data_IF_776183438949
#
_entry.id   IF_776183438949
#
_cell.length_a   1.000
_cell.length_b   1.000
_cell.length_c   1.000
_cell.angle_alpha   90.00
_cell.angle_beta   90.00
_cell.angle_gamma   90.00
#
_symmetry.space_group_name_H-M   'P 1'
#
loop_
_entity.id
_entity.type
_entity.pdbx_description
1 polymer ?
#
# COMPACT_ATOMS: atom_id res chain seq x y z
N UNK A 1 -42.20 -1.97 17.94
CA UNK A 1 -40.49 -2.06 18.29
C UNK A 1 -39.71 -2.72 16.78
N UNK A 2 -40.38 -3.25 16.06
CA UNK A 2 -40.18 -4.33 15.12
C UNK A 2 -39.84 -3.83 13.98
N UNK A 3 -40.10 -2.19 13.62
CA UNK A 3 -39.43 -1.73 12.39
C UNK A 3 -37.70 -1.09 12.72
N UNK A 4 -37.65 -1.02 14.08
CA UNK A 4 -36.35 -0.60 13.79
C UNK A 4 -35.14 -1.66 14.24
N UNK A 5 -35.33 -2.83 14.39
CA UNK A 5 -34.36 -4.00 14.20
C UNK A 5 -34.44 -4.16 12.64
N UNK A 6 -35.42 -4.29 11.75
CA UNK A 6 -35.22 -4.51 10.03
C UNK A 6 -34.37 -3.03 9.73
N UNK A 7 -34.40 -1.98 10.23
CA UNK A 7 -33.83 -0.59 9.55
C UNK A 7 -32.12 -0.85 9.99
N UNK A 8 -32.29 -1.43 11.38
CA UNK A 8 -30.47 -1.98 11.54
C UNK A 8 -29.88 -2.93 10.78
N UNK A 9 -30.85 -3.83 10.64
CA UNK A 9 -30.44 -4.64 9.57
C UNK A 9 -29.85 -4.52 7.95
N UNK A 10 -30.84 -3.62 7.87
CA UNK A 10 -31.06 -3.19 6.38
C UNK A 10 -29.70 -1.73 6.15
N UNK A 11 -29.13 -1.60 7.40
CA UNK A 11 -28.01 -0.25 7.31
C UNK A 11 -26.65 -1.37 7.58
N UNK A 12 -26.54 -2.48 8.07
CA UNK A 12 -25.29 -3.50 8.26
C UNK A 12 -25.53 -4.07 6.89
N UNK A 13 -26.20 -4.69 6.29
CA UNK A 13 -26.35 -4.94 4.46
C UNK A 13 -25.73 -4.21 3.73
N UNK A 14 -26.02 -2.98 4.16
CA UNK A 14 -25.43 -1.80 3.15
C UNK A 14 -23.92 -1.81 3.08
N UNK A 15 -23.67 -1.70 3.98
CA UNK A 15 -22.32 -1.16 5.16
C UNK A 15 -21.50 -2.68 4.18
N UNK A 16 -21.92 -3.68 4.46
CA UNK A 16 -21.48 -5.31 3.59
C UNK A 16 -21.45 -5.16 2.27
N UNK A 17 -22.02 -4.49 1.28
CA UNK A 17 -22.61 -5.17 0.08
C UNK A 17 -21.60 -3.61 -0.69
N UNK A 18 -20.95 -2.75 0.09
CA UNK A 18 -20.13 -1.36 -0.38
C UNK A 18 -18.45 -1.87 -0.16
N UNK A 19 -18.24 -2.75 0.87
CA UNK A 19 -16.91 -3.17 0.96
C UNK A 19 -16.90 -4.25 -0.28
N UNK A 20 -17.55 -4.86 -0.70
CA UNK A 20 -17.77 -6.23 -1.57
C UNK A 20 -16.70 -5.51 -2.94
N UNK A 21 -17.77 -4.24 -3.44
CA UNK A 21 -17.57 -3.46 -4.49
C UNK A 21 -16.29 -3.06 -5.17
N UNK A 22 -15.92 -3.05 -4.03
CA UNK A 22 -14.48 -2.03 -4.11
C UNK A 22 -13.15 -2.84 -3.86
N UNK A 23 -13.80 -4.41 -3.31
CA UNK A 23 -12.65 -5.26 -3.40
C UNK A 23 -13.31 -6.27 -4.57
N UNK A 24 -13.87 -6.31 -5.22
CA UNK A 24 -14.45 -7.12 -6.43
C UNK A 24 -13.61 -6.44 -7.44
N UNK A 25 -13.62 -5.34 -8.13
CA UNK A 25 -12.90 -4.60 -8.62
C UNK A 25 -11.56 -4.26 -8.68
N UNK A 26 -10.82 -4.81 -7.63
CA UNK A 26 -10.04 -4.76 -7.45
C UNK A 26 -9.49 -6.06 -8.04
N UNK A 27 -9.95 -6.93 -7.34
CA UNK A 27 -9.77 -8.69 -7.90
C UNK A 27 -9.52 -8.54 -9.15
N UNK A 28 -10.55 -8.33 -10.40
CA UNK A 28 -10.58 -8.30 -11.26
C UNK A 28 -9.91 -8.20 -12.16
N UNK A 29 -8.97 -6.75 -11.69
CA UNK A 29 -7.72 -5.90 -12.14
C UNK A 29 -6.68 -6.58 -11.86
N UNK A 30 -6.25 -7.49 -10.62
CA UNK A 30 -5.17 -8.13 -10.45
C UNK A 30 -5.28 -9.42 -11.35
N UNK A 31 -6.68 -9.65 -11.69
CA UNK A 31 -6.74 -10.85 -12.26
C UNK A 31 -6.01 -10.69 -13.75
N UNK A 32 -6.61 -9.57 -14.20
CA UNK A 32 -6.16 -9.08 -15.98
C UNK A 32 -4.30 -8.74 -15.83
N UNK A 33 -3.95 -8.17 -15.03
CA UNK A 33 -2.88 -7.86 -15.04
C UNK A 33 -1.90 -9.36 -14.81
N UNK A 34 -2.16 -9.84 -13.99
CA UNK A 34 -1.76 -11.35 -13.76
C UNK A 34 -1.47 -12.37 -14.34
N UNK A 35 -2.55 -11.98 -15.46
CA UNK A 35 -2.79 -13.77 -16.44
C UNK A 35 -2.89 -14.95 -15.88
N UNK A 36 -3.25 -14.98 -14.10
CA UNK A 36 -3.50 -15.99 -13.64
C UNK A 36 -4.63 -15.72 -12.93
N UNK A 37 -5.91 -16.45 -12.52
CA UNK A 37 -6.66 -16.59 -11.35
C UNK A 37 -6.31 -16.08 -10.09
N UNK A 38 -5.48 -15.27 -9.93
CA UNK A 38 -5.27 -14.73 -8.77
C UNK A 38 -6.50 -14.90 -7.57
N UNK A 39 -5.93 -16.07 -6.29
CA UNK A 39 -6.59 -16.65 -5.37
C UNK A 39 -6.52 -15.13 -4.46
N UNK A 40 -7.81 -14.40 -4.87
CA UNK A 40 -7.97 -12.95 -3.73
C UNK A 40 -9.22 -13.33 -2.69
N UNK A 41 -9.50 -12.64 -1.74
CA UNK A 41 -9.52 -12.80 -0.85
C UNK A 41 -10.09 -11.75 -0.08
N UNK A 42 -11.30 -11.31 0.33
CA UNK A 42 -12.26 -10.02 0.07
C UNK A 42 -12.92 -10.06 2.08
N UNK A 43 -13.18 -8.97 2.35
CA UNK A 43 -14.63 -9.24 3.71
C UNK A 43 -14.15 -10.03 4.57
N UNK A 44 -14.80 -10.51 5.74
CA UNK A 44 -14.48 -11.49 6.33
C UNK A 44 -13.12 -12.48 6.40
N UNK A 45 -12.97 -12.78 5.20
CA UNK A 45 -12.14 -13.15 5.49
C UNK A 45 -10.67 -12.88 5.71
N UNK A 46 -10.40 -11.97 5.28
CA UNK A 46 -9.47 -11.43 6.06
C UNK A 46 -9.43 -10.98 7.37
N UNK A 47 -10.54 -11.31 8.64
CA UNK A 47 -10.39 -11.25 10.05
C UNK A 47 -8.62 -11.79 10.32
N UNK A 48 -8.25 -12.39 9.70
CA UNK A 48 -7.10 -13.51 9.97
C UNK A 48 -5.57 -13.37 9.62
N UNK A 49 -5.77 -11.64 8.38
CA UNK A 49 -4.45 -10.98 8.28
C UNK A 49 -4.26 -9.84 9.02
N UNK A 50 -3.38 -10.24 9.62
CA UNK A 50 -2.80 -9.13 11.09
C UNK A 50 -1.64 -8.86 10.61
N UNK A 51 -1.56 -7.04 10.62
CA UNK A 51 -0.42 -6.54 10.34
C UNK A 51 -1.11 -5.00 11.09
N UNK A 52 0.47 -4.53 11.36
CA UNK A 52 0.23 -3.05 12.04
C UNK A 52 0.19 -1.91 10.96
N UNK A 53 -0.55 -1.48 10.66
CA UNK A 53 -1.38 -0.62 10.11
C UNK A 53 -1.18 0.56 10.65
N UNK A 54 -1.02 1.69 10.05
CA UNK A 54 -1.17 3.02 10.84
C UNK A 54 -3.12 3.43 10.81
N UNK A 55 -3.22 4.14 11.98
CA UNK A 55 -5.00 3.98 11.79
C UNK A 55 -6.14 4.00 11.32
N UNK A 56 -6.05 4.66 9.92
CA UNK A 56 -6.99 5.16 9.43
C UNK A 56 -6.82 3.90 8.24
N UNK A 57 -6.04 3.09 7.92
CA UNK A 57 -5.43 1.94 7.34
C UNK A 57 -6.08 0.22 7.06
N UNK A 58 -6.67 -0.04 6.37
CA UNK A 58 -7.48 -1.32 6.42
C UNK A 58 -6.82 -2.17 5.49
N UNK A 59 -6.73 -3.32 5.70
CA UNK A 59 -6.58 -4.55 4.43
C UNK A 59 -7.92 -4.90 4.12
N UNK A 60 -8.18 -4.39 2.85
CA UNK A 60 -9.40 -4.66 1.83
C UNK A 60 -9.41 -6.17 1.19
N UNK A 61 -8.31 -6.58 0.53
CA UNK A 61 -8.32 -7.23 -0.04
C UNK A 61 -6.81 -7.82 -0.19
N UNK A 62 -6.16 -9.45 -0.26
CA UNK A 62 -5.37 -10.00 0.24
C UNK A 62 -5.20 -11.28 -0.81
N UNK A 63 -4.38 -11.51 -1.72
CA UNK A 63 -4.10 -11.86 -3.10
C UNK A 63 -3.01 -12.71 -3.14
N UNK A 64 -3.39 -13.97 -3.85
CA UNK A 64 -1.60 -14.59 -4.20
C UNK A 64 -0.86 -15.06 -2.61
N UNK A 65 -1.47 -14.84 -1.68
CA UNK A 65 -0.85 -15.17 -0.24
C UNK A 65 -0.11 -16.13 -0.34
N UNK A 66 1.04 -16.55 0.61
CA UNK A 66 1.78 -17.75 -0.27
C UNK A 66 3.15 -17.29 0.77
N UNK A 67 3.74 -18.29 1.78
CA UNK A 67 5.05 -18.32 2.79
C UNK A 67 5.98 -19.17 1.48
N UNK A 68 6.80 -17.96 1.97
CA UNK A 68 8.45 -18.11 1.09
C UNK A 68 9.15 -18.93 2.50
N UNK A 69 9.47 -19.85 1.98
CA UNK A 69 10.57 -20.09 2.99
C UNK A 69 11.85 -20.16 2.77
N UNK A 70 12.41 -19.38 1.65
CA UNK A 70 14.00 -19.12 0.91
C UNK A 70 14.07 -20.31 -0.30
N UNK A 71 14.75 -20.50 -1.02
CA UNK A 71 15.33 -21.32 -2.14
C UNK A 71 14.14 -21.65 -2.75
N UNK A 72 13.28 -20.50 -3.23
CA UNK A 72 12.43 -20.65 -4.30
C UNK A 72 11.22 -21.68 -3.51
N UNK A 73 11.44 -21.98 -2.30
CA UNK A 73 10.10 -22.89 -1.69
C UNK A 73 9.15 -21.80 -1.49
N UNK A 74 7.85 -22.23 -2.13
CA UNK A 74 6.44 -21.49 -1.94
C UNK A 74 5.53 -22.39 -1.52
N UNK A 75 4.52 -22.06 -0.19
CA UNK A 75 3.39 -22.88 -0.41
C UNK A 75 2.38 -21.64 -0.28
N UNK A 76 0.80 -22.30 -0.61
CA UNK A 76 0.05 -20.91 -0.81
C UNK A 76 -0.48 -21.26 0.18
N UNK A 77 -1.38 -19.93 0.59
CA UNK A 77 -2.21 -19.83 2.04
C UNK A 77 -3.29 -19.03 1.55
N UNK A 78 -4.48 -19.65 2.85
CA UNK A 78 -5.86 -19.27 2.37
C UNK A 78 -6.69 -18.11 3.76
N UNK A 79 -6.08 -16.81 3.28
CA UNK A 79 -7.08 -15.55 3.98
C UNK A 79 -8.35 -16.53 4.75
N UNK A 80 -8.75 -16.77 5.70
CA UNK A 80 -9.96 -16.84 6.87
C UNK A 80 -9.93 -18.59 7.17
N UNK A 81 -8.73 -18.94 6.71
CA UNK A 81 -8.81 -20.50 7.02
C UNK A 81 -7.22 -20.45 7.89
N UNK A 82 -5.78 -19.86 7.17
CA UNK A 82 -4.35 -19.66 7.94
C UNK A 82 -4.55 -17.92 8.64
N UNK A 83 -3.85 -18.03 9.58
CA UNK A 83 -3.37 -16.62 10.28
C UNK A 83 -2.26 -16.16 9.41
N UNK A 84 -2.60 -15.06 9.31
CA UNK A 84 -1.20 -14.40 7.67
C UNK A 84 -1.08 -13.24 8.70
N UNK A 85 0.29 -13.34 9.81
CA UNK A 85 0.76 -12.19 10.31
C UNK A 85 1.63 -11.67 9.11
N UNK A 86 1.53 -10.69 8.65
CA UNK A 86 2.32 -10.12 7.28
C UNK A 86 3.63 -9.33 7.90
N UNK A 87 3.74 -9.04 8.88
CA UNK A 87 4.89 -8.33 10.04
C UNK A 87 5.81 -9.22 10.10
N UNK A 88 5.33 -10.56 10.77
CA UNK A 88 6.48 -11.34 11.39
C UNK A 88 7.67 -12.24 10.20
N UNK A 89 8.41 -12.21 10.69
CA UNK A 89 9.29 -13.52 10.20
C UNK A 89 9.42 -14.32 11.15
N UNK A 90 9.38 -15.92 10.83
CA UNK A 90 9.82 -16.88 11.36
C UNK A 90 11.18 -17.32 11.55
N UNK A 91 11.40 -18.05 12.65
CA UNK A 91 12.69 -18.12 13.03
C UNK A 91 13.55 -19.07 12.10
N UNK A 92 13.08 -19.51 10.97
CA UNK A 92 13.40 -20.32 9.45
C UNK A 92 13.93 -19.42 8.54
N UNK A 93 13.91 -18.02 9.01
CA UNK A 93 13.61 -16.61 7.62
C UNK A 93 12.45 -16.61 7.20
N UNK A 94 11.48 -17.74 7.75
CA UNK A 94 10.33 -17.49 6.19
C UNK A 94 9.29 -16.51 6.41
N UNK A 95 8.91 -15.97 5.51
CA UNK A 95 7.98 -14.66 5.55
C UNK A 95 6.60 -15.12 4.56
N UNK A 96 5.52 -14.14 4.60
CA UNK A 96 4.39 -14.14 3.74
C UNK A 96 4.67 -13.28 2.76
N UNK A 97 4.39 -13.78 1.42
CA UNK A 97 4.10 -12.64 0.25
C UNK A 97 3.03 -12.94 -0.21
N UNK A 98 2.77 -11.36 -0.70
CA UNK A 98 1.67 -11.60 -1.74
C UNK A 98 1.15 -10.22 -1.76
N UNK A 99 -0.05 -9.60 -2.65
CA UNK A 99 -0.50 -8.42 -3.06
C UNK A 99 -1.63 -7.85 -1.93
N UNK A 100 -1.66 -7.12 -1.63
CA UNK A 100 -2.23 -6.34 0.11
C UNK A 100 -2.98 -5.50 -1.01
N UNK A 101 -4.40 -4.65 -0.91
CA UNK A 101 -5.05 -3.54 -0.84
C UNK A 101 -5.37 -3.01 0.47
N UNK A 102 -4.63 -1.99 0.70
CA UNK A 102 -5.23 -1.36 1.38
C UNK A 102 -6.18 -0.20 1.29
N UNK A 103 -7.11 -0.31 2.52
CA UNK A 103 -8.08 1.22 2.25
C UNK A 103 -7.85 1.97 3.09
N UNK A 104 -8.23 3.52 2.93
CA UNK A 104 -7.94 4.22 4.17
C UNK A 104 -6.95 5.54 3.46
N UNK A 105 -6.52 6.15 4.81
CA UNK A 105 -5.26 7.70 4.46
C UNK A 105 -4.15 6.84 4.85
N UNK A 106 -3.39 7.44 4.12
CA UNK A 106 -1.85 7.48 4.43
C UNK A 106 -0.77 8.55 4.47
N UNK A 107 -0.57 9.18 4.70
CA UNK A 107 0.09 10.48 5.01
C UNK A 107 1.29 9.96 5.55
N UNK A 108 2.35 10.77 4.37
CA UNK A 108 3.99 10.17 4.11
C UNK A 108 4.39 11.81 4.12
N UNK A 109 5.93 11.65 4.47
CA UNK A 109 6.73 12.69 4.23
C UNK A 109 7.65 11.84 3.46
N UNK A 110 8.26 12.37 2.09
CA UNK A 110 9.51 11.70 2.03
C UNK A 110 9.93 12.62 0.60
N UNK A 111 10.95 11.83 -0.23
CA UNK A 111 11.81 12.33 -1.23
C UNK A 111 11.22 12.46 -2.22
N UNK A 112 10.97 13.34 -3.63
CA UNK A 112 10.48 12.70 -5.18
C UNK A 112 11.49 13.24 -5.72
N UNK A 113 11.73 12.02 -6.80
CA UNK A 113 13.09 12.24 -7.18
C UNK A 113 12.11 12.52 -8.74
N UNK A 114 12.42 13.50 -9.77
CA UNK A 114 11.64 13.80 -10.59
C UNK A 114 12.79 13.42 -11.98
N UNK A 115 12.01 13.36 -12.75
CA UNK A 115 13.16 13.09 -14.09
C UNK A 115 12.10 13.26 -15.49
N UNK A 116 12.56 13.84 -17.05
CA UNK A 116 11.47 14.33 -17.79
C UNK A 116 10.28 13.30 -17.97
N UNK A 117 10.59 11.84 -17.81
CA UNK A 117 9.69 10.69 -17.74
C UNK A 117 8.77 10.81 -17.01
N UNK A 118 9.23 11.03 -15.49
CA UNK A 118 8.10 10.60 -14.82
C UNK A 118 8.98 11.26 -13.26
N UNK A 119 8.17 10.81 -12.62
CA UNK A 119 8.70 10.63 -10.93
C UNK A 119 8.45 9.37 -10.00
N UNK A 120 9.47 9.23 -9.19
CA UNK A 120 9.58 8.32 -8.07
C UNK A 120 9.23 9.30 -6.67
N UNK A 121 8.27 8.44 -6.15
CA UNK A 121 8.47 9.19 -4.26
C UNK A 121 8.98 7.95 -3.64
N UNK A 122 9.66 7.98 -2.72
CA UNK A 122 10.43 7.50 -1.40
C UNK A 122 10.16 7.68 -0.36
N UNK A 123 9.58 7.18 0.75
CA UNK A 123 9.58 7.32 2.28
C UNK A 123 9.88 6.31 2.91
N UNK A 124 10.60 6.65 4.05
CA UNK A 124 10.61 5.32 5.28
C UNK A 124 9.83 6.25 6.42
N UNK A 125 8.55 5.47 6.39
CA UNK A 125 8.03 5.28 8.04
C UNK A 125 8.70 4.89 9.05
N UNK A 126 9.09 5.46 9.97
CA UNK A 126 9.46 5.49 11.09
C UNK A 126 7.64 5.00 12.18
N UNK A 127 7.86 4.11 12.55
CA UNK A 127 6.16 3.86 13.47
C UNK A 127 7.16 4.52 14.79
N UNK A 128 6.28 5.10 15.36
CA UNK A 128 6.39 5.95 16.33
C UNK A 128 5.21 5.13 16.96
N UNK A 129 5.31 4.79 18.18
CA UNK A 129 3.84 3.90 18.87
C UNK A 129 3.95 5.39 19.78
N UNK A 130 2.46 5.41 20.28
CA UNK A 130 2.05 6.36 21.04
C UNK A 130 2.45 6.24 22.60
N UNK A 131 3.47 6.98 23.36
CA UNK A 131 4.20 6.74 24.63
C UNK A 131 5.68 6.75 24.79
N UNK A 132 6.01 7.55 23.59
CA UNK A 132 7.36 8.02 23.86
C UNK A 132 8.41 7.12 23.95
N UNK A 133 8.37 5.91 23.48
CA UNK A 133 9.67 5.13 23.67
C UNK A 133 9.63 4.59 22.22
N UNK A 134 10.81 5.63 21.38
CA UNK A 134 10.68 5.10 19.76
C UNK A 134 11.68 3.49 20.07
N UNK A 135 10.97 2.61 19.84
CA UNK A 135 11.27 1.35 19.80
C UNK A 135 11.33 1.49 18.26
N UNK A 136 13.13 0.84 17.76
CA UNK A 136 13.13 0.77 16.60
C UNK A 136 12.35 -0.79 15.99
N UNK A 137 11.02 -0.57 15.87
CA UNK A 137 10.56 -1.39 14.85
C UNK A 137 11.27 -2.03 13.69
N UNK A 138 11.99 -2.99 13.67
CA UNK A 138 12.84 -3.18 12.01
C UNK A 138 11.79 -3.63 11.31
N UNK A 139 10.71 -3.23 11.39
CA UNK A 139 9.52 -3.56 9.92
C UNK A 139 9.57 -2.12 9.25
N UNK A 140 10.39 -1.89 8.55
CA UNK A 140 10.85 -0.56 7.44
C UNK A 140 9.68 -0.85 6.48
N UNK A 141 8.26 -0.24 6.43
CA UNK A 141 7.63 -0.09 5.12
C UNK A 141 8.60 1.05 4.12
N UNK A 142 9.58 0.85 3.58
CA UNK A 142 9.57 1.65 2.53
C UNK A 142 9.23 1.32 1.61
N UNK A 143 8.59 3.11 0.88
CA UNK A 143 7.23 3.14 0.47
C UNK A 143 8.37 3.93 -0.99
N UNK A 144 8.50 2.79 -1.87
CA UNK A 144 9.22 2.85 -3.22
C UNK A 144 7.62 3.26 -4.05
N UNK A 145 7.28 4.52 -4.79
CA UNK A 145 6.34 4.38 -5.32
C UNK A 145 6.46 5.05 -6.81
N UNK A 146 6.25 4.27 -7.65
CA UNK A 146 6.28 4.87 -8.98
C UNK A 146 4.78 6.09 -9.50
N UNK A 147 5.37 6.78 -9.69
CA UNK A 147 4.13 8.01 -10.01
C UNK A 147 3.46 7.73 -11.34
N UNK A 148 2.63 7.39 -11.89
CA UNK A 148 1.99 7.61 -12.98
C UNK A 148 2.39 8.97 -13.40
N UNK A 149 1.94 9.24 -14.82
CA UNK A 149 2.55 10.77 -16.07
C UNK A 149 1.46 11.35 -15.16
N UNK A 150 0.61 11.11 -15.07
CA UNK A 150 -0.85 12.63 -14.39
C UNK A 150 -0.07 12.49 -12.98
N UNK A 151 -0.05 11.48 -11.83
CA UNK A 151 0.02 11.95 -10.81
C UNK A 151 2.14 12.74 -10.36
N UNK A 152 2.89 12.73 -11.19
CA UNK A 152 4.04 13.07 -11.44
C UNK A 152 3.59 14.90 -11.58
N UNK A 153 3.03 14.72 -12.15
CA UNK A 153 2.51 16.41 -12.68
C UNK A 153 2.46 16.84 -11.85
N UNK A 154 1.48 16.62 -10.43
CA UNK A 154 1.28 17.01 -9.07
C UNK A 154 2.61 17.49 -8.46
N UNK A 155 3.75 17.11 -8.45
CA UNK A 155 4.99 17.61 -7.94
C UNK A 155 5.70 18.49 -8.90
N UNK A 156 5.53 18.45 -10.03
CA UNK A 156 6.04 19.48 -11.01
C UNK A 156 5.97 20.83 -11.40
N UNK A 157 6.57 21.88 -11.12
CA UNK A 157 6.26 23.50 -11.62
C UNK A 157 5.58 23.41 -12.84
N UNK A 158 4.78 24.50 -12.55
CA UNK A 158 3.64 25.03 -13.84
C UNK A 158 4.43 24.96 -14.85
N UNK A 159 5.39 25.12 -14.83
CA UNK A 159 6.04 25.83 -16.40
C UNK A 159 7.50 24.88 -16.42
N UNK A 160 7.62 24.25 -16.08
CA UNK A 160 9.36 23.54 -16.28
C UNK A 160 9.45 23.16 -17.54
N UNK A 161 9.93 23.22 -18.50
CA UNK A 161 10.85 22.91 -19.76
C UNK A 161 11.23 21.46 -19.80
N UNK A 162 11.16 20.76 -20.93
CA UNK A 162 12.00 19.73 -21.00
C UNK A 162 13.55 19.53 -20.69
N UNK A 163 14.22 18.79 -20.37
CA UNK A 163 15.67 18.82 -19.34
C UNK A 163 15.51 19.96 -18.51
N UNK A 164 14.99 20.39 -17.81
CA UNK A 164 15.11 21.02 -16.74
C UNK A 164 14.76 20.30 -15.24
N UNK A 165 14.14 19.26 -15.07
CA UNK A 165 13.58 18.33 -14.39
C UNK A 165 14.58 17.03 -14.13
N UNK A 166 15.61 16.88 -15.18
CA UNK A 166 16.50 15.69 -14.92
C UNK A 166 17.55 15.98 -13.72
N UNK A 167 17.46 15.65 -12.55
CA UNK A 167 17.74 14.82 -11.47
C UNK A 167 17.44 16.16 -10.39
N UNK A 168 16.29 16.24 -10.38
CA UNK A 168 15.88 17.10 -9.27
C UNK A 168 15.18 15.64 -8.14
N UNK A 169 15.26 16.80 -6.99
CA UNK A 169 14.67 16.35 -6.19
C UNK A 169 13.91 16.99 -5.02
N UNK A 170 12.95 17.24 -4.20
CA UNK A 170 12.55 17.90 -3.46
C UNK A 170 11.47 17.34 -2.57
N UNK A 171 11.48 17.69 -1.09
CA UNK A 171 10.71 16.47 0.08
C UNK A 171 8.77 17.01 -0.18
N UNK A 172 8.29 16.32 -0.25
CA UNK A 172 7.00 16.04 -0.51
C UNK A 172 6.12 15.58 0.64
N UNK A 173 5.24 16.55 1.55
CA UNK A 173 4.00 15.92 2.10
C UNK A 173 3.04 15.30 1.32
N UNK A 174 2.44 14.06 1.25
CA UNK A 174 1.40 13.14 0.60
C UNK A 174 0.50 12.99 1.47
N UNK A 175 -0.74 12.71 0.95
CA UNK A 175 -1.89 11.94 1.39
C UNK A 175 -2.17 11.10 0.36
N UNK A 176 -1.75 9.59 0.34
CA UNK A 176 -2.17 8.27 -0.36
C UNK A 176 -3.54 8.07 0.33
N UNK A 177 -4.51 7.67 -0.57
CA UNK A 177 -5.74 7.38 -0.65
C UNK A 177 -5.99 6.14 -1.70
N UNK A 178 -6.44 5.01 -0.74
CA UNK A 178 -6.29 3.64 -1.64
C UNK A 178 -5.42 3.30 -2.50
N UNK A 179 -4.63 2.55 -1.91
CA UNK A 179 -3.15 2.15 -2.28
C UNK A 179 -2.79 0.45 -2.44
N UNK A 180 -2.17 0.11 -3.08
CA UNK A 180 -1.92 -0.92 -3.26
C UNK A 180 -0.46 -1.30 -2.97
N UNK A 181 -0.16 -2.33 -1.79
CA UNK A 181 1.19 -2.72 -1.45
C UNK A 181 1.52 -4.17 -1.97
N UNK A 182 3.29 -4.28 -2.73
CA UNK A 182 3.04 -5.20 -3.39
C UNK A 182 4.29 -5.45 -2.03
N UNK A 183 3.95 -7.11 -1.15
CA UNK A 183 5.01 -7.02 -0.55
C UNK A 183 6.11 -8.13 -1.36
N UNK A 184 7.89 -7.48 -1.65
CA UNK A 184 8.57 -8.90 -2.04
C UNK A 184 9.70 -8.50 -1.76
N UNK A 185 10.25 -9.30 -0.48
CA UNK A 185 11.46 -9.39 -0.11
C UNK A 185 12.88 -9.21 -0.63
N UNK A 186 13.01 -8.60 -2.23
CA UNK A 186 13.84 -8.58 -2.58
C UNK A 186 13.60 -6.88 -3.07
N UNK A 187 13.59 -6.09 -2.25
CA UNK A 187 14.15 -4.99 -2.14
C UNK A 187 13.71 -3.92 -3.39
N UNK A 188 12.09 -4.58 -3.83
CA UNK A 188 11.72 -4.00 -4.58
C UNK A 188 9.58 -3.63 -4.57
N UNK A 189 9.65 -3.49 -3.22
CA UNK A 189 8.58 -3.39 -2.72
C UNK A 189 7.45 -2.00 -3.93
N UNK A 190 7.35 -2.47 -4.73
CA UNK A 190 5.82 -1.63 -5.17
C UNK A 190 4.36 -1.11 -4.66
N UNK A 191 4.61 -0.20 -4.57
CA UNK A 191 3.23 0.80 -3.97
C UNK A 191 2.44 1.64 -4.77
N UNK A 192 1.50 0.92 -5.22
CA UNK A 192 0.45 1.99 -6.50
C UNK A 192 -0.33 2.77 -5.70
N UNK A 193 -0.12 4.09 -5.27
CA UNK A 193 -1.69 4.91 -5.06
C UNK A 193 -2.51 4.92 -6.04
N UNK A 194 -4.05 4.42 -5.31
CA UNK A 194 -5.02 5.00 -5.99
C UNK A 194 -4.95 6.83 -6.54
N UNK A 195 -5.26 7.37 -4.96
CA UNK A 195 -4.84 8.88 -5.55
C UNK A 195 -4.04 9.06 -4.52
N UNK A 196 -3.45 10.29 -5.01
CA UNK A 196 -2.54 10.81 -4.28
C UNK A 196 -2.80 12.55 -4.59
N UNK A 197 -2.48 13.71 -3.31
CA UNK A 197 -3.13 14.47 -2.56
C UNK A 197 -1.72 15.13 -2.11
N UNK A 198 -0.93 15.91 -2.76
CA UNK A 198 0.05 16.56 -2.08
C UNK A 198 0.14 17.96 -1.28
N UNK A 199 0.21 17.65 -0.01
CA UNK A 199 -0.29 18.62 1.37
C UNK A 199 0.92 19.80 1.00
N UNK A 200 2.16 19.16 0.92
CA UNK A 200 3.37 20.69 1.29
C UNK A 200 4.37 19.88 0.26
N UNK A 201 5.27 20.79 -0.51
CA UNK A 201 6.25 20.61 -1.30
C UNK A 201 7.61 21.32 -0.61
N UNK A 202 8.80 21.09 -0.71
CA UNK A 202 9.96 21.64 0.13
C UNK A 202 10.60 22.57 -1.61
N UNK A 203 11.74 22.86 -1.04
CA UNK A 203 12.30 23.76 -2.53
C UNK A 203 13.18 22.44 -3.46
N UNK A 204 12.81 22.57 -4.53
CA UNK A 204 13.72 22.11 -5.64
C UNK A 204 14.87 21.85 -5.48
N UNK A 205 16.02 20.97 -5.33
CA UNK A 205 17.30 20.76 -5.49
C UNK A 205 18.03 20.03 -6.29
N UNK A 206 19.12 20.04 -6.72
CA UNK A 206 19.98 19.02 -7.54
C UNK A 206 19.65 17.51 -7.14
N UNK A 207 19.56 16.60 -7.52
CA UNK A 207 20.01 15.24 -7.00
C UNK A 207 21.39 15.25 -6.33
N UNK A 208 21.95 14.56 -4.80
CA UNK A 208 23.24 14.34 -4.67
C UNK A 208 23.94 13.53 -5.65
N UNK A 209 25.04 14.05 -6.58
CA UNK A 209 26.01 12.89 -7.32
C UNK A 209 26.01 11.87 -5.94
N UNK A 210 26.07 10.46 -6.75
CA UNK A 210 26.36 9.08 -5.41
C UNK A 210 27.88 9.03 -5.24
#
# INVERSE_FOLDING_TARGET
MWMKVLFLLLLCLSQSVWASDSCQAHVRRIERETSVRASCYCGPSLSRVLAQLPGTLRVEAACQMRRNRGFGKSSPLRPGVDVLDLDRYDADGSYIEGWVFLRGQLELEGQVMLSDDGASFSARQLYREDGGTSVLVNNYLYFLVQLSQAQAQLFKPPRARPGELACKTRTARVRFTDFEIYRVDTGGDGSRPGRVEVLSLGPLKPCMDG
#
